data_IF_056172339745
#
_entry.id   IF_056172339745
#
_cell.length_a   1.000
_cell.length_b   1.000
_cell.length_c   1.000
_cell.angle_alpha   90.00
_cell.angle_beta   90.00
_cell.angle_gamma   90.00
#
_symmetry.space_group_name_H-M   'P 1'
#
loop_
_entity.id
_entity.type
_entity.pdbx_description
1 polymer ?
#
# COMPACT_ATOMS: atom_id res chain seq x y z
N UNK A 1 -10.14 21.78 24.34
CA UNK A 1 -9.77 20.52 23.32
C UNK A 1 -8.15 20.04 24.02
N UNK A 2 -8.13 18.90 24.10
CA UNK A 2 -7.61 17.74 24.37
C UNK A 2 -6.34 17.24 23.28
N UNK A 3 -5.72 18.12 22.78
CA UNK A 3 -4.70 18.35 21.70
C UNK A 3 -4.13 16.68 21.70
N UNK A 4 -3.43 15.87 23.03
CA UNK A 4 -2.53 14.59 23.38
C UNK A 4 -4.02 13.73 22.74
N UNK A 5 -4.81 13.94 23.57
CA UNK A 5 -6.01 12.98 23.33
C UNK A 5 -6.35 12.50 21.86
N UNK A 6 -6.28 13.59 20.90
CA UNK A 6 -6.73 14.13 19.73
C UNK A 6 -5.88 13.20 19.12
N UNK A 7 -4.36 13.46 19.04
CA UNK A 7 -3.49 12.99 18.77
C UNK A 7 -3.01 11.04 19.20
N UNK A 8 -3.56 10.92 20.31
CA UNK A 8 -3.65 8.98 20.93
C UNK A 8 -4.57 8.53 20.00
N UNK A 9 -6.01 9.43 19.85
CA UNK A 9 -7.02 8.79 18.88
C UNK A 9 -6.82 8.39 17.08
N UNK A 10 -6.58 9.32 17.02
CA UNK A 10 -5.68 9.19 15.61
C UNK A 10 -5.15 8.10 15.66
N UNK A 11 -3.76 7.75 16.18
CA UNK A 11 -3.21 6.89 16.42
C UNK A 11 -3.61 5.36 16.74
N UNK A 12 -4.63 5.40 17.71
CA UNK A 12 -5.35 4.20 17.89
C UNK A 12 -6.16 3.73 16.51
N UNK A 13 -6.99 4.80 15.98
CA UNK A 13 -7.86 4.62 14.82
C UNK A 13 -6.65 4.08 13.62
N UNK A 14 -5.74 4.22 13.25
CA UNK A 14 -4.77 3.96 12.71
C UNK A 14 -4.13 2.41 13.05
N UNK A 15 -3.71 2.02 14.03
CA UNK A 15 -3.41 0.58 14.56
C UNK A 15 -4.62 0.00 14.19
N UNK A 16 -5.63 -0.02 14.51
CA UNK A 16 -6.99 -0.87 14.76
C UNK A 16 -7.27 -0.65 13.15
N UNK A 17 -7.17 -0.03 11.74
CA UNK A 17 -7.42 -0.14 10.18
C UNK A 17 -6.03 -1.02 10.22
N UNK A 18 -5.04 -1.32 10.81
CA UNK A 18 -3.89 -1.99 10.11
C UNK A 18 -4.37 -3.73 11.01
N UNK A 19 -5.08 -3.56 12.23
CA UNK A 19 -5.53 -4.92 12.57
C UNK A 19 -6.63 -5.73 11.91
N UNK A 20 -7.54 -5.14 11.41
CA UNK A 20 -8.37 -5.31 10.27
C UNK A 20 -8.09 -5.46 8.79
N UNK A 21 -7.31 -4.93 8.05
CA UNK A 21 -6.28 -5.36 7.30
C UNK A 21 -5.78 -6.71 7.13
N UNK A 22 -4.98 -6.95 8.52
CA UNK A 22 -4.13 -8.48 8.87
C UNK A 22 -5.48 -9.34 8.54
N UNK A 23 -6.45 -9.30 9.14
CA UNK A 23 -7.77 -10.05 8.76
C UNK A 23 -8.22 -10.43 7.22
N UNK A 24 -7.89 -9.61 6.55
CA UNK A 24 -8.20 -9.74 4.62
C UNK A 24 -7.41 -10.35 4.33
N UNK A 25 -6.64 -10.97 4.63
CA UNK A 25 -5.17 -11.28 4.03
C UNK A 25 -5.94 -12.86 3.60
N UNK A 26 -6.35 -13.03 2.31
CA UNK A 26 -6.87 -14.59 2.16
C UNK A 26 -6.22 -14.84 0.52
N UNK A 27 -6.76 -15.83 0.01
CA UNK A 27 -5.85 -16.45 -1.23
C UNK A 27 -5.92 -15.41 -2.20
N UNK A 28 -6.72 -14.39 -2.48
CA UNK A 28 -6.73 -13.06 -3.17
C UNK A 28 -5.49 -12.26 -3.21
N UNK A 29 -4.93 -12.19 -2.08
CA UNK A 29 -3.36 -11.38 -1.35
C UNK A 29 -2.13 -12.65 -2.31
N UNK A 30 -2.54 -14.04 -2.48
CA UNK A 30 -1.77 -15.14 -2.67
C UNK A 30 -1.49 -14.72 -4.18
N UNK A 31 -2.23 -15.20 -4.70
CA UNK A 31 -2.72 -14.62 -6.14
C UNK A 31 -2.22 -13.35 -7.23
N UNK A 32 -2.59 -12.02 -6.03
CA UNK A 32 -1.65 -10.98 -6.24
C UNK A 32 -0.35 -10.84 -6.38
N UNK A 33 0.09 -11.66 -5.18
CA UNK A 33 1.63 -11.82 -5.53
C UNK A 33 2.25 -12.93 -6.56
N UNK A 34 1.44 -14.17 -6.23
CA UNK A 34 2.02 -14.90 -8.17
C UNK A 34 1.95 -14.00 -9.41
N UNK A 35 0.91 -13.20 -9.71
CA UNK A 35 0.77 -12.81 -10.90
C UNK A 35 1.88 -11.12 -10.83
N UNK A 36 2.41 -10.61 -9.40
CA UNK A 36 3.81 -9.89 -9.66
C UNK A 36 5.01 -11.14 -9.96
N UNK A 37 5.08 -11.75 -9.25
CA UNK A 37 6.37 -12.26 -9.41
C UNK A 37 7.13 -13.29 -10.78
N UNK A 38 5.34 -13.24 -11.82
CA UNK A 38 5.25 -13.83 -12.49
C UNK A 38 5.71 -12.69 -13.98
N UNK A 39 5.20 -11.11 -13.95
CA UNK A 39 5.45 -10.37 -14.90
C UNK A 39 6.51 -10.24 -15.05
N UNK A 40 7.12 -10.54 -16.35
CA UNK A 40 8.22 -10.57 -17.79
C UNK A 40 8.31 -8.53 -17.65
N UNK A 41 7.13 -8.20 -16.99
CA UNK A 41 7.58 -6.65 -18.03
C UNK A 41 7.60 -6.08 -16.44
N UNK A 42 7.13 -4.90 -16.64
CA UNK A 42 7.15 -3.35 -15.34
C UNK A 42 5.55 -3.48 -14.72
N UNK A 43 5.76 -3.64 -13.39
CA UNK A 43 4.54 -3.50 -12.42
C UNK A 43 4.22 -1.90 -12.55
N UNK A 44 2.95 -1.77 -13.01
CA UNK A 44 2.74 -0.66 -13.08
C UNK A 44 1.43 0.09 -11.75
N UNK A 45 1.77 0.80 -11.00
CA UNK A 45 0.97 1.89 -9.75
C UNK A 45 0.10 2.92 -10.30
N UNK A 46 -0.77 2.62 -10.45
CA UNK A 46 -1.55 4.13 -10.64
C UNK A 46 -2.40 4.59 -9.62
N UNK A 47 -2.59 5.59 -9.44
CA UNK A 47 -3.74 6.45 -8.45
C UNK A 47 -3.82 8.20 -8.31
N UNK A 48 -4.85 8.47 -7.80
CA UNK A 48 -5.07 10.12 -7.99
C UNK A 48 -4.82 10.46 -6.52
N UNK A 49 -4.81 11.77 -6.20
CA UNK A 49 -4.87 12.12 -4.49
C UNK A 49 -3.99 11.52 -3.99
N UNK A 50 -4.17 11.42 -2.37
CA UNK A 50 -3.87 10.67 -1.30
C UNK A 50 -3.36 9.17 -1.96
N UNK A 51 -4.17 8.26 -2.85
CA UNK A 51 -3.83 7.41 -3.04
C UNK A 51 -2.60 6.95 -3.94
N UNK A 52 -2.68 8.46 -4.51
CA UNK A 52 -1.48 8.44 -5.75
C UNK A 52 0.43 8.64 -4.99
N UNK A 53 0.34 9.41 -3.83
CA UNK A 53 1.29 9.13 -3.13
C UNK A 53 1.74 8.25 -2.49
N UNK A 54 0.62 7.27 -2.25
CA UNK A 54 0.51 6.27 -1.02
C UNK A 54 1.08 5.04 -2.31
N UNK A 55 0.80 5.30 -3.80
CA UNK A 55 1.26 4.18 -5.02
C UNK A 55 2.66 4.74 -5.77
N UNK A 56 2.65 5.97 -5.35
CA UNK A 56 4.36 6.68 -5.86
C UNK A 56 5.16 5.57 -4.83
N UNK A 57 5.12 5.46 -3.64
CA UNK A 57 6.05 4.80 -2.57
C UNK A 57 5.87 3.35 -2.89
N UNK A 58 4.60 3.05 -2.30
CA UNK A 58 4.98 1.44 -3.32
C UNK A 58 6.18 1.39 -4.89
N UNK A 59 5.53 1.94 -5.21
CA UNK A 59 6.68 1.64 -6.37
C UNK A 59 7.61 1.93 -6.48
N UNK A 60 8.33 2.90 -5.84
CA UNK A 60 9.96 2.97 -5.31
C UNK A 60 10.42 1.82 -4.79
N UNK A 61 8.95 1.23 -4.13
CA UNK A 61 9.90 0.52 -2.77
C UNK A 61 9.57 -0.67 -3.65
N UNK A 62 8.98 -1.49 -4.39
CA UNK A 62 9.15 -2.70 -5.17
C UNK A 62 10.20 -2.35 -6.55
N UNK A 63 10.36 -1.02 -6.86
CA UNK A 63 11.49 -0.90 -7.55
C UNK A 63 13.28 -1.18 -6.75
N UNK A 64 13.21 -0.91 -5.43
CA UNK A 64 14.37 -0.77 -4.88
C UNK A 64 14.59 -2.41 -4.37
N UNK A 65 13.61 -3.16 -4.18
CA UNK A 65 13.43 -4.56 -3.56
C UNK A 65 13.53 -5.32 -4.97
N UNK A 66 13.85 -5.42 -5.72
CA UNK A 66 13.90 -5.94 -7.11
C UNK A 66 12.82 -6.24 -7.72
N UNK A 67 11.65 -5.94 -8.47
CA UNK A 67 10.92 -6.01 -8.96
C UNK A 67 10.52 -4.45 -9.45
N UNK A 68 10.74 -4.51 -10.99
CA UNK A 68 10.93 -3.56 -12.13
C UNK A 68 9.14 -2.83 -11.82
N UNK A 69 9.19 -1.57 -11.14
CA UNK A 69 8.19 -0.48 -11.02
C UNK A 69 8.21 0.65 -11.35
N UNK A 70 7.17 1.40 -11.36
CA UNK A 70 6.65 3.00 -12.19
C UNK A 70 5.30 3.52 -11.09
N UNK A 71 5.22 4.27 -10.81
CA UNK A 71 4.37 5.26 -10.98
C UNK A 71 3.73 5.86 -11.97
N UNK A 72 2.47 5.90 -12.36
CA UNK A 72 1.64 6.24 -13.72
C UNK A 72 0.11 7.04 -12.62
N UNK A 73 0.70 8.65 -13.09
CA UNK A 73 -1.01 9.48 -12.12
C UNK A 73 -1.87 9.39 -13.94
N UNK A 74 -2.96 9.11 -13.08
CA UNK A 74 -4.03 8.78 -14.58
C UNK A 74 -4.38 10.85 -14.95
#
# INVERSE_FOLDING_TARGET
MNLIKIAQETFHIEADALKKAATRLDQNFLDAIHIILNTKGKLIITGVGKSGLVGAKIAATFASTGTSSFFLHP
#
